data_IF_508923364249
#
_entry.id   IF_508923364249
#
_cell.length_a   1.000
_cell.length_b   1.000
_cell.length_c   1.000
_cell.angle_alpha   90.00
_cell.angle_beta   90.00
_cell.angle_gamma   90.00
#
_symmetry.space_group_name_H-M   'P 1'
#
loop_
_entity.id
_entity.type
_entity.pdbx_description
1 polymer ?
#
# COMPACT_ATOMS: atom_id res chain seq x y z
N UNK A 1 -17.77 -1.00 -42.29
CA UNK A 1 -17.21 0.38 -43.22
C UNK A 1 -17.78 1.30 -42.28
N UNK A 2 -19.43 1.26 -41.92
CA UNK A 2 -19.97 2.74 -41.23
C UNK A 2 -19.35 3.33 -39.90
N UNK A 3 -18.84 2.48 -38.71
CA UNK A 3 -18.47 3.14 -37.70
C UNK A 3 -17.35 3.69 -37.78
N UNK A 4 -15.97 3.19 -38.51
CA UNK A 4 -14.97 3.58 -38.90
C UNK A 4 -14.98 5.51 -39.32
N UNK A 5 -16.05 5.53 -40.06
CA UNK A 5 -16.32 6.84 -40.86
C UNK A 5 -17.22 8.19 -39.88
N UNK A 6 -17.35 7.22 -38.60
CA UNK A 6 -17.83 8.09 -37.52
C UNK A 6 -17.09 8.35 -36.74
N UNK A 7 -16.17 7.22 -36.62
CA UNK A 7 -14.87 7.89 -35.56
C UNK A 7 -13.88 8.90 -36.23
N UNK A 8 -14.14 8.70 -37.51
CA UNK A 8 -12.98 9.75 -38.07
C UNK A 8 -13.85 11.14 -38.37
N UNK A 9 -15.23 10.88 -38.54
CA UNK A 9 -15.93 11.89 -38.60
C UNK A 9 -16.05 13.11 -36.95
N UNK A 10 -16.12 12.46 -36.31
CA UNK A 10 -16.20 12.82 -34.61
C UNK A 10 -14.56 13.64 -34.32
N UNK A 11 -13.21 12.55 -34.54
CA UNK A 11 -11.96 13.26 -34.36
C UNK A 11 -11.88 14.57 -35.16
N UNK A 12 -12.41 14.29 -36.78
CA UNK A 12 -11.88 15.59 -37.59
C UNK A 12 -12.93 17.13 -36.55
N UNK A 13 -13.93 17.05 -36.23
CA UNK A 13 -14.61 17.93 -35.20
C UNK A 13 -14.05 17.91 -34.29
N UNK A 14 -13.71 17.20 -33.43
CA UNK A 14 -13.02 17.67 -32.43
C UNK A 14 -11.58 18.65 -32.30
N UNK A 15 -10.84 17.81 -33.58
CA UNK A 15 -9.64 18.68 -33.56
C UNK A 15 -9.67 20.64 -34.18
N UNK A 16 -11.22 20.84 -34.89
CA UNK A 16 -11.46 21.93 -34.99
C UNK A 16 -11.22 23.41 -33.59
N UNK A 17 -12.27 22.61 -32.84
CA UNK A 17 -11.79 23.56 -31.72
C UNK A 17 -11.16 23.42 -30.23
N UNK A 18 -10.18 21.82 -30.41
CA UNK A 18 -9.49 21.94 -29.34
C UNK A 18 -8.66 22.70 -28.89
N UNK A 19 -8.59 22.39 -27.48
CA UNK A 19 -8.19 23.68 -26.41
C UNK A 19 -6.20 23.31 -26.71
N UNK A 20 -5.56 23.81 -26.39
CA UNK A 20 -4.37 23.64 -26.63
C UNK A 20 -3.80 22.69 -26.26
N UNK A 21 -4.18 22.89 -24.52
CA UNK A 21 -3.56 21.47 -23.67
C UNK A 21 -4.00 19.78 -23.80
N UNK A 22 -4.80 19.85 -24.91
CA UNK A 22 -5.73 18.77 -25.31
C UNK A 22 -4.87 18.39 -27.03
N UNK A 23 -4.32 19.25 -27.66
CA UNK A 23 -3.73 18.82 -28.94
C UNK A 23 -2.73 17.61 -29.11
N UNK A 24 -2.14 17.00 -27.84
CA UNK A 24 -1.26 15.84 -28.00
C UNK A 24 -2.00 15.08 -27.95
N UNK A 25 -3.49 14.87 -26.64
CA UNK A 25 -4.67 13.59 -26.44
C UNK A 25 -4.97 13.12 -27.11
N UNK A 26 -5.40 14.23 -28.64
CA UNK A 26 -6.27 14.27 -29.72
C UNK A 26 -5.61 13.42 -31.31
N UNK A 27 -4.04 13.66 -30.52
CA UNK A 27 -2.76 13.36 -31.87
C UNK A 27 -2.45 11.75 -31.49
N UNK A 28 -2.90 11.30 -29.81
CA UNK A 28 -2.75 9.72 -29.73
C UNK A 28 -3.82 9.11 -29.75
N UNK A 29 -4.81 9.67 -29.73
CA UNK A 29 -5.91 8.95 -29.93
C UNK A 29 -6.28 8.40 -31.44
N UNK A 30 -6.35 9.47 -32.22
CA UNK A 30 -6.04 9.39 -33.77
C UNK A 30 -4.95 8.15 -34.13
N UNK A 31 -3.85 8.39 -33.65
CA UNK A 31 -2.91 7.11 -33.96
C UNK A 31 -3.25 5.92 -33.61
N UNK A 32 -3.99 6.13 -32.11
CA UNK A 32 -4.59 4.73 -31.83
C UNK A 32 -5.81 4.62 -32.35
N UNK A 33 -6.92 5.23 -32.98
CA UNK A 33 -7.77 4.69 -34.04
C UNK A 33 -7.38 4.11 -34.92
N UNK A 34 -6.53 4.78 -35.62
CA UNK A 34 -5.75 3.97 -36.68
C UNK A 34 -4.71 2.72 -36.61
N UNK A 35 -4.62 2.29 -35.60
CA UNK A 35 -3.89 0.73 -35.34
C UNK A 35 -4.99 -0.38 -34.51
N UNK A 36 -6.18 0.03 -34.77
CA UNK A 36 -7.33 -1.14 -34.65
C UNK A 36 -6.66 -1.06 -33.26
N UNK A 37 -6.46 -0.36 -32.24
CA UNK A 37 -6.29 -0.62 -30.65
C UNK A 37 -7.18 -0.59 -29.94
N UNK A 38 -8.65 -0.18 -30.05
CA UNK A 38 -9.80 -0.05 -29.21
C UNK A 38 -11.32 0.23 -30.22
N UNK A 39 -12.22 -0.64 -29.56
CA UNK A 39 -13.74 -1.10 -30.62
C UNK A 39 -14.08 0.76 -30.85
N UNK A 40 -14.39 0.52 -31.57
CA UNK A 40 -15.09 1.76 -32.33
C UNK A 40 -16.19 2.81 -31.21
N UNK A 41 -16.82 1.98 -30.92
CA UNK A 41 -18.03 2.74 -29.80
C UNK A 41 -17.22 2.98 -28.28
N UNK A 42 -15.87 2.39 -28.00
CA UNK A 42 -14.94 3.00 -26.63
C UNK A 42 -14.29 4.45 -27.30
N UNK A 43 -13.91 4.58 -28.57
CA UNK A 43 -13.19 5.74 -29.23
C UNK A 43 -14.34 6.20 -29.60
N UNK A 44 -15.08 6.63 -29.81
CA UNK A 44 -16.48 7.34 -29.64
C UNK A 44 -16.80 7.86 -28.40
N UNK A 45 -16.73 7.11 -27.33
CA UNK A 45 -16.64 7.51 -25.98
C UNK A 45 -15.79 7.92 -25.53
N UNK A 46 -14.21 7.74 -25.40
CA UNK A 46 -13.17 9.02 -25.44
C UNK A 46 -13.80 10.06 -26.41
N UNK A 47 -13.79 9.85 -27.24
CA UNK A 47 -14.01 11.45 -28.12
C UNK A 47 -14.85 12.45 -27.30
N UNK A 48 -16.17 12.13 -27.06
CA UNK A 48 -17.28 12.40 -26.25
C UNK A 48 -17.01 13.00 -25.14
N UNK A 49 -16.09 12.29 -24.16
CA UNK A 49 -15.63 12.62 -22.72
C UNK A 49 -14.49 13.88 -23.21
N UNK A 50 -13.68 13.84 -24.24
CA UNK A 50 -12.39 14.72 -24.41
C UNK A 50 -13.17 16.11 -25.29
N UNK A 51 -14.20 15.87 -25.78
CA UNK A 51 -15.55 17.25 -25.80
C UNK A 51 -15.71 17.87 -24.47
N UNK A 52 -16.08 17.19 -23.63
CA UNK A 52 -16.32 17.77 -22.17
C UNK A 52 -15.47 18.36 -21.20
N UNK A 53 -14.30 17.90 -21.69
CA UNK A 53 -12.91 18.10 -20.44
C UNK A 53 -12.22 19.51 -21.96
N UNK A 54 -12.84 19.36 -23.17
CA UNK A 54 -12.78 20.66 -24.13
C UNK A 54 -13.19 21.82 -23.57
N UNK A 55 -14.48 21.80 -23.15
CA UNK A 55 -15.59 22.73 -22.81
C UNK A 55 -14.83 23.45 -21.19
N UNK A 56 -14.93 22.35 -20.34
CA UNK A 56 -14.79 22.99 -19.14
C UNK A 56 -13.21 22.95 -19.44
N UNK A 57 -12.15 23.33 -19.90
CA UNK A 57 -11.27 24.27 -20.30
C UNK A 57 -11.26 25.37 -20.56
N UNK A 58 -12.10 25.48 -21.94
CA UNK A 58 -12.43 26.60 -22.13
C UNK A 58 -13.14 27.68 -21.35
N UNK A 59 -14.12 27.18 -20.10
CA UNK A 59 -14.18 27.90 -19.32
C UNK A 59 -13.53 28.29 -18.28
N UNK A 60 -12.11 27.67 -18.01
CA UNK A 60 -10.94 28.13 -17.39
C UNK A 60 -10.82 27.45 -16.28
N UNK A 61 -11.61 26.19 -15.79
CA UNK A 61 -11.82 24.67 -14.76
C UNK A 61 -10.42 24.17 -15.20
N UNK A 62 -9.80 24.43 -14.00
CA UNK A 62 -8.27 23.46 -13.76
C UNK A 62 -8.45 21.71 -14.03
N UNK A 63 -7.48 21.90 -14.56
CA UNK A 63 -7.15 20.28 -14.94
C UNK A 63 -7.46 19.32 -14.03
N UNK A 64 -7.13 19.84 -12.65
CA UNK A 64 -7.55 18.54 -11.19
C UNK A 64 -9.43 18.71 -10.97
N UNK A 65 -9.81 19.48 -11.52
CA UNK A 65 -11.01 19.51 -11.28
C UNK A 65 -11.96 18.39 -12.79
N UNK A 66 -11.30 19.12 -13.53
CA UNK A 66 -11.70 17.91 -14.74
C UNK A 66 -10.96 16.41 -14.68
N UNK A 67 -10.32 16.20 -14.38
CA UNK A 67 -9.70 15.06 -13.99
C UNK A 67 -10.56 14.23 -13.25
N UNK A 68 -11.08 14.89 -12.35
CA UNK A 68 -11.73 14.26 -10.73
C UNK A 68 -13.24 14.41 -11.43
N UNK A 69 -13.71 15.20 -12.28
CA UNK A 69 -15.11 14.92 -12.76
C UNK A 69 -15.05 13.48 -13.63
N UNK A 70 -13.54 13.36 -14.24
CA UNK A 70 -13.79 12.55 -15.49
C UNK A 70 -13.42 10.99 -14.67
N UNK A 71 -13.13 11.31 -13.24
CA UNK A 71 -13.10 10.20 -12.45
C UNK A 71 -14.55 9.56 -11.34
N UNK A 72 -14.92 10.77 -11.04
CA UNK A 72 -16.37 10.22 -10.18
C UNK A 72 -17.85 10.19 -11.09
N UNK A 73 -17.28 9.96 -12.32
CA UNK A 73 -18.62 9.85 -13.13
C UNK A 73 -19.53 11.14 -13.29
N UNK A 74 -18.85 12.53 -12.96
CA UNK A 74 -19.84 13.94 -13.08
C UNK A 74 -20.21 14.12 -14.51
N UNK A 75 -19.11 13.67 -15.43
CA UNK A 75 -19.41 13.89 -16.85
C UNK A 75 -20.70 13.27 -17.07
N UNK A 76 -21.30 13.90 -17.86
CA UNK A 76 -22.58 13.40 -18.36
C UNK A 76 -22.60 12.50 -19.29
N UNK A 77 -21.74 12.45 -19.92
CA UNK A 77 -20.87 11.60 -20.96
C UNK A 77 -20.92 9.88 -19.97
N UNK A 78 -20.68 10.04 -19.22
CA UNK A 78 -20.08 8.39 -18.49
C UNK A 78 -21.47 8.29 -17.60
N UNK A 79 -22.59 9.28 -17.52
CA UNK A 79 -24.04 8.68 -16.87
C UNK A 79 -24.83 8.14 -17.73
N UNK A 80 -24.49 7.74 -19.24
CA UNK A 80 -25.65 7.48 -20.07
C UNK A 80 -25.36 5.37 -19.93
N UNK A 81 -26.83 5.52 -20.45
CA UNK A 81 -26.20 3.55 -20.48
C UNK A 81 -25.47 3.11 -21.54
N UNK A 82 -24.41 2.54 -21.79
CA UNK A 82 -23.73 2.19 -22.54
C UNK A 82 -23.87 0.68 -22.57
N UNK A 83 -23.46 0.18 -23.33
CA UNK A 83 -23.97 -1.57 -24.10
C UNK A 83 -22.71 -2.21 -23.02
N UNK A 84 -21.23 -1.60 -22.45
CA UNK A 84 -20.51 -2.22 -21.54
C UNK A 84 -20.08 -1.34 -20.79
N UNK A 85 -19.54 -1.77 -19.26
CA UNK A 85 -19.27 -1.28 -17.87
C UNK A 85 -17.59 -0.90 -18.76
N UNK A 86 -17.03 -1.87 -19.12
CA UNK A 86 -16.00 -2.09 -19.82
C UNK A 86 -15.40 -0.77 -20.76
N UNK A 87 -16.20 -0.17 -21.96
CA UNK A 87 -16.18 0.39 -22.72
C UNK A 87 -16.08 1.92 -21.77
N UNK A 88 -17.38 2.50 -20.90
CA UNK A 88 -16.69 3.23 -20.12
C UNK A 88 -15.47 3.51 -18.87
N UNK A 89 -15.32 2.34 -18.72
CA UNK A 89 -14.00 2.01 -17.70
C UNK A 89 -12.97 2.71 -18.66
N UNK A 90 -12.74 1.97 -20.13
CA UNK A 90 -11.71 2.30 -20.99
C UNK A 90 -11.69 3.57 -21.26
N UNK A 91 -12.36 4.28 -21.57
CA UNK A 91 -12.93 5.67 -21.82
C UNK A 91 -12.45 6.40 -21.09
N UNK A 92 -12.76 6.74 -20.02
CA UNK A 92 -12.23 7.42 -18.36
C UNK A 92 -10.80 7.12 -18.50
N UNK A 93 -10.53 6.24 -18.33
CA UNK A 93 -8.82 6.39 -17.86
C UNK A 93 -7.58 6.56 -19.26
N UNK A 94 -8.68 6.48 -20.29
CA UNK A 94 -7.99 7.06 -21.35
C UNK A 94 -7.66 8.52 -21.66
N UNK A 95 -9.01 9.02 -20.58
CA UNK A 95 -8.37 10.72 -20.74
C UNK A 95 -7.77 10.96 -19.54
N UNK A 96 -8.11 10.32 -18.21
CA UNK A 96 -7.43 10.67 -16.97
C UNK A 96 -5.62 10.52 -17.40
N UNK A 97 -5.35 9.44 -18.02
CA UNK A 97 -3.84 9.47 -18.78
C UNK A 97 -3.53 10.55 -19.96
N UNK A 98 -3.86 11.08 -20.33
CA UNK A 98 -3.47 11.92 -21.14
C UNK A 98 -3.47 13.76 -20.73
N UNK A 99 -4.82 13.74 -19.99
CA UNK A 99 -4.54 14.76 -19.00
C UNK A 99 -3.96 15.09 -17.96
N UNK A 100 -3.77 13.94 -17.28
CA UNK A 100 -1.86 13.74 -16.25
C UNK A 100 -1.03 14.14 -16.81
N UNK A 101 -0.69 13.61 -18.15
CA UNK A 101 0.69 14.29 -18.91
C UNK A 101 1.04 15.65 -19.36
N UNK A 102 -0.01 16.39 -19.32
CA UNK A 102 -0.03 17.83 -20.04
C UNK A 102 0.66 18.68 -18.71
N UNK A 103 1.51 19.76 -19.86
CA UNK A 103 2.70 19.87 -18.75
C UNK A 103 2.00 21.49 -18.30
N UNK A 104 2.16 21.62 -17.12
CA UNK A 104 1.35 22.78 -16.27
C UNK A 104 0.74 22.09 -14.63
N UNK A 105 0.57 21.21 -15.15
CA UNK A 105 -0.18 20.06 -13.72
C UNK A 105 1.08 20.16 -12.63
N UNK A 106 2.50 20.54 -12.88
CA UNK A 106 3.87 20.43 -12.59
C UNK A 106 4.38 21.40 -11.32
N UNK A 107 2.84 22.03 -11.45
CA UNK A 107 2.98 23.28 -10.15
C UNK A 107 1.66 23.02 -9.55
N UNK A 108 1.39 21.50 -9.04
CA UNK A 108 0.49 21.56 -7.99
C UNK A 108 1.01 20.36 -6.93
N UNK A 109 0.53 21.01 -5.90
CA UNK A 109 1.04 20.35 -4.48
C UNK A 109 1.73 18.95 -4.66
N UNK A 110 3.00 18.20 -4.18
CA UNK A 110 3.16 17.13 -4.53
C UNK A 110 2.67 16.78 -3.68
N UNK A 111 1.64 15.28 -4.77
CA UNK A 111 0.64 14.37 -4.16
C UNK A 111 1.64 13.25 -2.95
N UNK A 112 0.68 13.94 -2.23
CA UNK A 112 1.53 13.12 -0.93
C UNK A 112 0.79 11.58 -0.60
N UNK A 113 1.12 10.48 -0.74
CA UNK A 113 0.58 8.91 -0.88
C UNK A 113 0.91 8.64 0.66
N UNK A 114 0.21 8.52 1.80
CA UNK A 114 0.50 7.74 2.87
C UNK A 114 0.30 6.36 2.89
N UNK A 115 1.16 5.72 3.21
CA UNK A 115 1.62 4.21 3.36
C UNK A 115 1.17 3.96 4.85
N UNK A 116 0.27 3.61 5.47
CA UNK A 116 -0.36 3.23 6.57
C UNK A 116 0.54 1.99 7.29
N UNK A 117 1.34 2.39 8.55
CA UNK A 117 2.10 1.49 9.16
C UNK A 117 1.70 1.08 10.30
N UNK A 118 1.31 0.12 10.51
CA UNK A 118 0.96 -0.17 12.18
C UNK A 118 2.43 -1.02 12.61
N UNK A 119 2.40 -0.45 13.54
CA UNK A 119 4.08 -0.98 14.96
C UNK A 119 3.22 -1.53 16.17
N UNK A 120 3.76 -2.90 16.18
CA UNK A 120 3.15 -3.54 17.29
C UNK A 120 4.60 -3.44 18.65
N UNK A 121 4.99 -2.22 19.07
CA UNK A 121 6.11 -2.17 19.72
C UNK A 121 5.53 -1.59 20.86
N UNK A 122 6.15 -1.89 21.89
CA UNK A 122 5.94 -1.80 23.62
C UNK A 122 6.36 0.12 23.79
N UNK A 123 6.01 0.72 24.64
CA UNK A 123 6.56 2.28 24.80
C UNK A 123 7.82 1.52 26.12
N UNK A 124 8.39 2.62 26.28
CA UNK A 124 9.31 2.40 27.64
C UNK A 124 8.19 1.82 28.82
N UNK A 125 7.37 2.36 29.33
CA UNK A 125 6.18 2.13 30.37
C UNK A 125 5.56 0.35 30.39
N UNK A 126 5.16 0.43 28.79
CA UNK A 126 4.98 -1.21 28.89
C UNK A 126 5.61 -2.01 28.47
N UNK A 127 7.02 -2.15 28.64
CA UNK A 127 8.51 -2.68 28.94
C UNK A 127 8.78 -2.74 30.18
N UNK A 128 8.62 -1.70 30.93
CA UNK A 128 8.49 -1.76 32.52
C UNK A 128 7.54 -2.50 33.15
N UNK A 129 6.10 -2.41 32.81
CA UNK A 129 5.31 -3.72 33.15
C UNK A 129 5.51 -4.65 32.72
N UNK A 130 5.72 -5.33 31.75
CA UNK A 130 6.45 -6.59 31.29
C UNK A 130 7.30 -7.14 31.83
N UNK A 131 8.30 -6.13 32.46
CA UNK A 131 9.77 -6.65 33.05
C UNK A 131 9.26 -7.29 34.48
N UNK A 132 8.38 -6.14 35.08
CA UNK A 132 8.04 -6.31 36.36
C UNK A 132 6.94 -7.25 36.94
N UNK A 133 6.47 -7.84 35.55
CA UNK A 133 5.35 -9.10 35.70
C UNK A 133 4.47 -8.43 35.89
N UNK A 134 3.79 -6.57 36.49
CA UNK A 134 2.59 -6.54 36.84
C UNK A 134 1.69 -6.56 35.84
N UNK A 135 1.89 -6.24 34.01
CA UNK A 135 0.93 -6.44 33.30
C UNK A 135 0.43 -8.10 33.43
N UNK A 136 0.79 -9.21 34.14
CA UNK A 136 0.07 -10.07 34.24
C UNK A 136 -1.00 -11.11 35.27
N UNK A 137 -1.21 -9.92 36.55
CA UNK A 137 -1.84 -9.95 37.54
C UNK A 137 -3.22 -10.42 37.08
N UNK A 138 -4.11 -9.54 36.57
CA UNK A 138 -5.41 -9.91 35.65
C UNK A 138 -5.33 -11.02 34.82
N UNK A 139 -4.15 -11.83 34.66
CA UNK A 139 -4.01 -12.71 32.97
C UNK A 139 -3.57 -14.13 33.34
N UNK A 140 -4.02 -15.37 32.69
CA UNK A 140 -3.25 -16.74 33.47
C UNK A 140 -2.02 -16.55 33.75
N UNK A 141 -1.46 -17.72 34.81
CA UNK A 141 -0.45 -18.08 35.32
C UNK A 141 0.65 -18.16 34.20
N UNK A 142 -0.20 -19.50 33.12
CA UNK A 142 0.47 -19.56 31.89
C UNK A 142 1.65 -18.44 31.46
N UNK A 143 0.88 -17.32 30.61
CA UNK A 143 1.33 -16.30 30.22
C UNK A 143 2.80 -15.87 31.03
N UNK A 144 2.51 -15.53 32.05
CA UNK A 144 3.62 -15.33 32.73
C UNK A 144 4.80 -16.58 32.59
N UNK A 145 4.92 -17.48 33.11
CA UNK A 145 5.26 -18.49 33.00
C UNK A 145 6.44 -18.71 31.03
N UNK A 146 5.27 -18.48 30.54
CA UNK A 146 5.80 -18.90 29.27
C UNK A 146 7.01 -17.04 28.42
N UNK A 147 6.53 -15.99 29.93
CA UNK A 147 7.37 -14.83 29.43
C UNK A 147 8.42 -14.96 30.67
N UNK A 148 8.25 -15.39 31.32
CA UNK A 148 9.70 -15.99 32.18
C UNK A 148 10.70 -16.97 31.66
N UNK A 149 10.40 -18.02 30.77
CA UNK A 149 11.05 -19.14 29.80
C UNK A 149 11.56 -17.89 28.63
N UNK A 150 11.02 -16.60 27.86
CA UNK A 150 11.62 -16.17 27.10
C UNK A 150 12.99 -15.53 27.58
N UNK A 151 12.35 -14.56 29.19
CA UNK A 151 13.49 -13.99 29.56
C UNK A 151 14.89 -14.98 29.89
N UNK A 152 15.13 -15.81 30.55
CA UNK A 152 16.12 -17.12 30.50
C UNK A 152 16.35 -17.48 29.16
N UNK A 153 16.00 -17.38 28.16
CA UNK A 153 16.38 -17.62 26.38
C UNK A 153 17.31 -16.49 26.29
N UNK A 154 16.45 -15.18 26.21
CA UNK A 154 17.54 -13.83 25.91
C UNK A 154 18.75 -13.69 26.76
N UNK A 155 18.59 -14.04 28.41
CA UNK A 155 19.79 -13.95 29.02
C UNK A 155 21.30 -14.92 28.71
N UNK A 156 20.63 -16.46 28.24
CA UNK A 156 21.63 -17.60 27.68
C UNK A 156 21.79 -16.31 26.52
N UNK A 157 21.11 -16.31 25.08
CA UNK A 157 21.77 -15.54 24.24
C UNK A 157 22.60 -14.13 24.73
N UNK A 158 22.74 -14.03 25.78
CA UNK A 158 23.56 -12.54 25.99
C UNK A 158 23.32 -10.89 25.58
N UNK A 159 21.43 -11.17 25.38
CA UNK A 159 20.47 -9.96 25.00
C UNK A 159 19.80 -9.60 26.46
N UNK A 160 21.16 -9.00 27.10
CA UNK A 160 20.61 -8.14 28.48
C UNK A 160 20.38 -6.65 27.70
N UNK A 161 19.48 -5.77 29.11
CA UNK A 161 18.84 -5.08 28.77
C UNK A 161 17.74 -4.60 27.67
N UNK A 162 17.63 -5.73 26.99
CA UNK A 162 15.94 -5.65 26.12
C UNK A 162 15.02 -4.50 26.52
N UNK A 163 14.90 -4.23 27.74
CA UNK A 163 13.84 -3.08 27.72
C UNK A 163 14.86 -1.72 27.03
N UNK A 164 16.01 -1.59 27.31
CA UNK A 164 16.25 -0.22 26.85
C UNK A 164 15.78 0.27 25.65
N UNK A 165 15.48 -0.84 24.50
CA UNK A 165 15.16 -0.45 23.11
C UNK A 165 13.63 0.21 22.95
N UNK A 166 13.37 0.40 24.01
CA UNK A 166 11.84 1.28 23.90
C UNK A 166 11.79 2.38 24.23
N UNK A 167 11.36 3.35 23.37
CA UNK A 167 11.20 4.89 24.01
C UNK A 167 9.85 5.30 24.12
N UNK A 168 9.50 6.54 24.35
CA UNK A 168 7.92 7.13 25.18
C UNK A 168 7.12 6.88 24.03
N UNK A 169 7.01 6.57 22.94
CA UNK A 169 6.49 6.38 21.83
C UNK A 169 7.01 4.94 21.43
N UNK A 170 5.46 4.01 20.78
CA UNK A 170 5.93 2.73 19.70
C UNK A 170 7.40 3.12 18.66
N UNK A 171 7.12 4.18 18.16
CA UNK A 171 8.26 4.49 16.83
C UNK A 171 9.41 5.03 17.55
N UNK A 172 9.83 5.21 18.65
CA UNK A 172 11.16 5.44 18.82
C UNK A 172 12.16 3.95 19.68
N UNK A 173 11.23 3.08 19.31
CA UNK A 173 11.60 1.48 19.16
C UNK A 173 12.83 1.18 18.51
N UNK A 174 13.81 1.12 18.95
CA UNK A 174 15.26 0.90 18.39
C UNK A 174 15.47 -0.64 18.21
N UNK A 175 15.50 -1.71 16.73
CA UNK A 175 15.57 -3.17 16.94
C UNK A 175 17.12 -3.55 17.19
N UNK A 176 16.99 -4.49 17.84
CA UNK A 176 18.05 -5.43 18.88
C UNK A 176 19.65 -4.81 18.34
N UNK A 177 19.60 -4.53 16.67
CA UNK A 177 21.13 -3.98 16.45
C UNK A 177 21.46 -2.98 17.48
N UNK A 178 23.19 -3.26 17.76
CA UNK A 178 23.87 -2.31 18.48
C UNK A 178 24.32 -0.79 17.91
N UNK A 179 23.77 -0.11 18.47
CA UNK A 179 23.86 1.74 17.78
C UNK A 179 22.57 1.47 16.76
N UNK A 180 21.36 0.98 17.01
CA UNK A 180 19.92 1.31 15.72
C UNK A 180 19.61 2.50 15.74
N UNK A 181 19.09 3.27 14.73
CA UNK A 181 18.33 4.31 14.78
C UNK A 181 16.78 3.40 15.38
N UNK A 182 15.84 4.68 15.94
CA UNK A 182 14.73 4.60 15.83
C UNK A 182 13.92 3.79 14.83
N UNK A 183 12.96 2.92 15.08
CA UNK A 183 12.30 2.56 13.77
C UNK A 183 11.44 3.48 12.91
N UNK A 184 11.19 4.66 13.60
CA UNK A 184 10.96 5.97 13.04
C UNK A 184 11.73 6.93 12.11
N UNK A 185 13.20 6.41 12.50
CA UNK A 185 13.85 6.87 11.77
C UNK A 185 14.54 6.13 10.53
N UNK A 186 14.75 5.25 10.71
CA UNK A 186 14.75 4.14 9.70
C UNK A 186 13.92 3.98 8.36
N UNK A 187 12.57 3.75 8.85
CA UNK A 187 11.68 3.96 7.67
C UNK A 187 11.74 5.21 7.28
N UNK A 188 11.46 6.50 8.10
CA UNK A 188 11.53 7.92 6.85
C UNK A 188 12.90 7.57 5.82
N UNK A 189 14.00 7.34 5.96
CA UNK A 189 15.24 7.11 5.87
C UNK A 189 15.32 5.59 4.24
N UNK A 190 14.48 4.89 4.71
CA UNK A 190 14.60 3.71 3.39
C UNK A 190 13.27 4.58 2.68
N UNK A 191 11.74 5.50 2.96
CA UNK A 191 10.87 6.09 2.00
C UNK A 191 11.69 7.38 1.62
N UNK A 192 12.65 7.98 2.07
CA UNK A 192 13.60 9.19 1.28
C UNK A 192 14.21 8.43 0.24
N UNK A 193 15.05 7.04 0.19
CA UNK A 193 15.90 6.64 -0.60
C UNK A 193 15.16 5.80 -1.96
N UNK A 194 13.95 5.87 -1.08
CA UNK A 194 12.83 5.56 -2.41
C UNK A 194 12.51 6.34 -2.92
N UNK A 195 11.72 7.50 -2.89
CA UNK A 195 11.47 8.77 -3.71
C UNK A 195 12.25 9.27 -3.85
N UNK A 196 14.26 9.33 -3.87
CA UNK A 196 14.96 9.86 -4.98
C UNK A 196 15.12 8.92 -5.47
N UNK A 197 15.26 7.38 -5.60
CA UNK A 197 15.09 6.21 -6.66
C UNK A 197 14.33 6.45 -7.65
N UNK A 198 12.91 6.37 -7.16
CA UNK A 198 12.16 6.00 -7.99
C UNK A 198 11.13 6.99 -8.04
N UNK A 199 10.47 7.00 -9.90
CA UNK A 199 9.81 7.88 -9.92
C UNK A 199 8.23 7.60 -9.60
N UNK A 200 7.48 7.85 -8.51
CA UNK A 200 6.05 7.58 -8.23
C UNK A 200 5.34 8.93 -8.76
N UNK A 201 3.87 8.90 -9.05
CA UNK A 201 2.83 9.93 -9.09
C UNK A 201 3.07 11.07 -7.66
N UNK A 202 3.27 10.84 -7.19
CA UNK A 202 3.59 11.54 -5.30
C UNK A 202 4.55 10.68 -4.60
N UNK A 203 4.89 11.93 -3.90
CA UNK A 203 5.82 11.44 -2.60
C UNK A 203 5.21 10.54 -1.78
N UNK A 204 5.79 9.87 -1.34
CA UNK A 204 5.65 8.77 -0.25
C UNK A 204 6.02 9.30 1.07
N UNK A 205 5.17 8.66 1.89
CA UNK A 205 4.86 9.28 3.44
C UNK A 205 4.57 8.62 4.31
N UNK A 206 5.66 7.71 5.33
CA UNK A 206 5.20 7.19 6.33
C UNK A 206 3.89 7.40 7.56
N UNK A 207 2.58 6.76 7.18
CA UNK A 207 1.38 7.22 8.47
C UNK A 207 1.59 5.60 9.60
N UNK A 208 2.29 6.22 10.65
CA UNK A 208 2.37 5.48 12.15
C UNK A 208 0.65 5.23 12.48
N UNK A 209 0.07 4.39 12.73
CA UNK A 209 -1.43 4.03 13.36
C UNK A 209 -0.81 3.33 14.80
N UNK A 210 -2.19 3.62 15.51
CA UNK A 210 -1.69 3.31 16.98
C UNK A 210 -2.69 1.57 16.82
N UNK A 211 -2.02 0.82 17.08
CA UNK A 211 -3.50 -0.18 16.87
C UNK A 211 -4.87 -0.29 17.87
N UNK A 212 -4.02 0.68 18.67
CA UNK A 212 -5.79 0.08 19.80
C UNK A 212 -6.68 1.34 19.19
N UNK A 213 -6.14 1.92 18.50
CA UNK A 213 -7.38 3.44 18.05
C UNK A 213 -7.68 2.79 16.37
N UNK A 214 -7.05 2.33 16.00
CA UNK A 214 -7.50 1.20 14.53
C UNK A 214 -8.40 0.59 15.17
N UNK A 215 -8.34 -0.35 15.96
CA UNK A 215 -9.34 -1.17 16.59
C UNK A 215 -10.85 -0.63 17.54
N UNK A 216 -10.66 0.28 17.60
CA UNK A 216 -11.58 1.31 18.11
C UNK A 216 -12.62 1.95 16.71
N UNK A 217 -11.80 2.40 15.46
CA UNK A 217 -12.19 2.82 13.97
C UNK A 217 -12.46 1.61 13.40
N UNK A 218 -14.09 1.17 13.14
CA UNK A 218 -14.55 0.35 12.20
C UNK A 218 -13.95 0.23 10.96
N UNK A 219 -14.37 1.63 10.89
CA UNK A 219 -14.07 2.74 9.19
C UNK A 219 -12.20 2.17 8.55
N UNK A 220 -11.81 2.13 9.78
CA UNK A 220 -10.21 2.62 9.42
C UNK A 220 -9.14 0.99 9.35
N UNK A 221 -9.74 0.11 10.26
CA UNK A 221 -9.60 -1.16 9.99
C UNK A 221 -10.34 -1.52 8.92
N UNK A 222 -11.68 -1.16 8.71
CA UNK A 222 -11.61 -2.08 7.30
C UNK A 222 -11.54 -1.57 6.13
N UNK A 223 -10.82 -0.35 5.88
CA UNK A 223 -9.62 0.19 4.98
C UNK A 223 -8.88 -0.59 4.96
N UNK A 224 -7.92 -0.31 6.19
CA UNK A 224 -6.47 -1.12 5.64
C UNK A 224 -6.47 -2.44 5.68
N UNK A 225 -7.61 -3.54 5.96
CA UNK A 225 -7.83 -4.96 5.62
C UNK A 225 -7.68 -4.76 3.94
N UNK A 226 -8.28 -4.09 3.31
CA UNK A 226 -9.02 -4.17 2.04
C UNK A 226 -8.03 -3.29 0.87
N UNK A 227 -7.23 -2.21 1.38
CA UNK A 227 -6.38 -1.28 0.52
C UNK A 227 -4.80 -2.04 1.07
N UNK A 228 -4.36 -2.75 2.11
CA UNK A 228 -3.17 -3.05 2.69
C UNK A 228 -3.08 -2.10 3.46
N UNK A 229 -1.42 -2.69 4.45
CA UNK A 229 -0.81 -1.80 5.30
C UNK A 229 0.53 -2.79 5.39
N UNK A 230 1.11 -1.92 6.44
CA UNK A 230 2.53 -2.75 6.64
C UNK A 230 2.24 -2.71 7.90
N UNK A 231 2.58 -4.00 8.70
CA UNK A 231 2.88 -4.10 10.33
C UNK A 231 4.26 -4.36 10.52
N UNK A 232 4.81 -4.15 11.26
CA UNK A 232 6.02 -4.16 11.81
C UNK A 232 5.61 -4.98 13.32
N UNK A 233 5.99 -5.85 13.61
CA UNK A 233 5.99 -6.51 14.80
C UNK A 233 7.70 -6.84 15.47
N UNK A 234 7.30 -6.28 16.97
CA UNK A 234 8.66 -6.86 17.45
C UNK A 234 7.81 -7.95 18.55
N UNK A 235 8.27 -8.87 18.62
CA UNK A 235 8.22 -10.29 19.18
C UNK A 235 8.18 -10.18 20.91
N UNK A 236 8.99 -9.51 21.38
CA UNK A 236 8.94 -9.09 22.47
C UNK A 236 7.26 -8.39 23.17
N UNK A 237 7.15 -7.76 22.33
CA UNK A 237 5.91 -6.71 22.80
C UNK A 237 4.94 -7.74 22.36
N UNK A 238 4.76 -8.46 21.43
CA UNK A 238 4.19 -9.48 21.45
C UNK A 238 3.51 -10.43 23.06
N UNK A 239 4.88 -10.37 23.90
CA UNK A 239 4.55 -10.86 25.35
C UNK A 239 3.72 -9.96 26.12
N UNK A 240 3.23 -8.48 25.65
CA UNK A 240 2.37 -7.72 26.51
C UNK A 240 1.36 -8.30 26.10
N UNK A 241 0.16 -8.63 27.08
CA UNK A 241 -1.26 -8.91 26.71
C UNK A 241 -2.57 -8.14 26.22
N UNK A 242 -1.77 -7.10 26.61
CA UNK A 242 -2.74 -5.76 25.75
C UNK A 242 -2.22 -5.67 24.35
N UNK A 243 -1.10 -5.52 24.01
CA UNK A 243 -0.76 -5.80 22.28
C UNK A 243 -1.17 -6.72 22.00
N UNK A 244 -0.75 -7.59 22.32
CA UNK A 244 -1.21 -9.27 21.99
C UNK A 244 -2.60 -9.60 20.97
N UNK A 245 -3.64 -8.51 22.88
CA UNK A 245 -4.83 -8.54 22.16
C UNK A 245 -5.48 -7.79 21.43
N UNK A 246 -4.72 -6.71 20.90
CA UNK A 246 -5.06 -5.51 20.11
C UNK A 246 -5.01 -6.00 18.78
N UNK A 247 -3.48 -6.64 18.37
CA UNK A 247 -3.24 -6.96 17.26
C UNK A 247 -4.34 -8.47 16.93
N UNK A 248 -4.44 -9.34 17.85
CA UNK A 248 -5.37 -10.34 17.65
C UNK A 248 -7.20 -9.99 16.98
N UNK A 249 -7.57 -8.71 17.94
CA UNK A 249 -8.89 -8.01 17.44
C UNK A 249 -8.48 -7.44 15.99
N UNK A 250 -7.63 -7.27 15.93
CA UNK A 250 -7.43 -6.16 14.25
C UNK A 250 -7.63 -7.39 13.12
N UNK A 251 -7.28 -8.63 13.53
CA UNK A 251 -7.06 -9.51 12.30
C UNK A 251 -6.37 -9.49 10.97
N UNK A 252 -5.57 -8.37 11.21
CA UNK A 252 -4.45 -8.09 10.01
C UNK A 252 -3.62 -9.16 9.78
N UNK A 253 -3.04 -9.99 10.33
CA UNK A 253 -2.77 -11.14 10.06
C UNK A 253 -3.70 -11.87 8.69
N UNK A 254 -4.66 -11.85 8.98
CA UNK A 254 -5.64 -12.70 8.23
C UNK A 254 -5.87 -11.90 6.79
N UNK A 255 -5.31 -11.14 6.85
CA UNK A 255 -5.73 -10.44 4.96
C UNK A 255 -4.63 -10.23 4.13
N UNK A 256 -4.18 -11.09 3.38
CA UNK A 256 -3.39 -10.78 2.22
C UNK A 256 -2.87 -9.27 1.45
N UNK A 257 -3.65 -8.66 1.81
CA UNK A 257 -2.91 -7.17 1.18
C UNK A 257 -2.02 -6.22 2.68
N UNK A 258 -2.23 -7.36 3.85
CA UNK A 258 -0.83 -6.48 4.83
C UNK A 258 -0.12 -7.53 4.70
N UNK A 259 1.22 -6.91 4.58
CA UNK A 259 2.58 -6.61 5.11
C UNK A 259 2.81 -6.94 6.05
N UNK A 260 3.38 -7.86 6.74
CA UNK A 260 4.13 -8.10 7.53
C UNK A 260 5.58 -8.66 8.25
N UNK A 261 6.29 -7.88 9.14
CA UNK A 261 7.83 -8.31 9.34
C UNK A 261 7.92 -7.93 10.59
N UNK A 262 7.65 -9.51 11.12
CA UNK A 262 8.05 -10.32 12.66
C UNK A 262 9.59 -9.92 13.13
N UNK A 263 10.03 -8.66 14.03
CA UNK A 263 11.39 -9.11 14.18
C UNK A 263 11.76 -9.43 15.73
N UNK A 264 13.29 -10.10 15.70
CA UNK A 264 13.81 -10.92 17.56
C UNK A 264 15.02 -10.43 17.53
N UNK A 265 15.06 -10.45 18.86
CA UNK A 265 16.54 -9.82 19.18
C UNK A 265 17.26 -10.54 18.76
N UNK A 266 17.10 -11.96 18.55
CA UNK A 266 17.74 -13.21 18.32
C UNK A 266 17.25 -14.26 17.60
N UNK A 267 17.69 -15.03 16.72
CA UNK A 267 16.56 -16.22 15.95
C UNK A 267 15.83 -17.42 16.76
N UNK A 268 16.61 -17.85 17.83
CA UNK A 268 15.78 -18.26 18.57
C UNK A 268 14.40 -17.90 19.16
N UNK A 269 14.66 -16.54 19.75
CA UNK A 269 13.63 -15.88 20.47
C UNK A 269 12.63 -15.88 18.97
N UNK A 270 12.33 -15.95 18.06
CA UNK A 270 11.55 -16.63 16.58
C UNK A 270 10.88 -17.97 16.92
N UNK A 271 11.75 -18.79 17.12
CA UNK A 271 11.22 -20.32 17.65
C UNK A 271 10.37 -20.39 18.44
N UNK A 272 10.90 -19.57 19.69
CA UNK A 272 9.68 -19.62 20.90
C UNK A 272 8.51 -18.24 21.08
N UNK A 273 8.60 -17.56 19.76
CA UNK A 273 7.20 -16.83 19.24
C UNK A 273 6.72 -18.01 18.85
N UNK A 274 7.05 -18.68 18.06
CA UNK A 274 6.04 -19.88 17.05
C UNK A 274 5.06 -20.90 18.36
N UNK A 275 6.04 -21.22 19.47
CA UNK A 275 5.34 -21.78 20.21
C UNK A 275 4.11 -21.34 20.86
N UNK A 276 4.20 -20.01 21.27
CA UNK A 276 2.87 -19.35 22.07
C UNK A 276 1.76 -18.93 20.84
N UNK A 277 2.19 -19.01 19.38
CA UNK A 277 1.53 -18.82 18.45
C UNK A 277 0.40 -20.39 18.56
N UNK A 278 0.91 -21.19 18.59
CA UNK A 278 -0.07 -22.45 18.93
C UNK A 278 -0.27 -22.69 20.34
N UNK A 279 0.55 -22.31 20.93
CA UNK A 279 -0.81 -22.35 22.31
C UNK A 279 -1.98 -21.75 22.62
N UNK A 280 -2.21 -20.67 21.71
CA UNK A 280 -3.47 -19.93 21.89
C UNK A 280 -4.54 -20.36 20.79
N UNK A 281 -4.21 -21.79 20.34
CA UNK A 281 -5.11 -22.17 19.48
C UNK A 281 -6.15 -21.43 18.53
N UNK A 282 -5.30 -20.46 17.60
CA UNK A 282 -5.90 -19.02 16.53
C UNK A 282 -5.83 -20.13 15.27
N UNK A 283 -6.67 -21.16 15.24
CA UNK A 283 -6.81 -22.05 13.53
C UNK A 283 -6.88 -21.56 12.50
N UNK A 284 -7.29 -19.88 12.39
CA UNK A 284 -7.60 -20.02 11.38
C UNK A 284 -6.60 -18.75 10.80
N UNK A 285 -6.38 -18.13 11.52
CA UNK A 285 -5.28 -16.45 11.34
C UNK A 285 -4.40 -16.88 11.34
N UNK A 286 -4.00 -18.15 11.89
CA UNK A 286 -2.39 -18.57 11.77
C UNK A 286 -2.26 -19.55 10.32
N UNK A 287 -3.58 -20.19 9.53
CA UNK A 287 -3.17 -20.92 8.67
C UNK A 287 -2.58 -20.02 7.74
N UNK A 288 -3.53 -18.83 7.42
CA UNK A 288 -3.17 -17.95 6.37
C UNK A 288 -1.96 -17.28 6.22
N UNK A 289 -1.52 -16.89 7.37
CA UNK A 289 -0.08 -16.23 7.82
C UNK A 289 1.31 -17.27 7.64
N UNK A 290 0.91 -18.72 8.62
CA UNK A 290 1.73 -19.57 7.69
C UNK A 290 1.58 -20.12 6.51
N UNK A 291 0.47 -20.02 5.67
CA UNK A 291 0.46 -20.64 4.31
C UNK A 291 1.53 -19.22 3.52
N UNK A 292 1.07 -17.95 3.77
CA UNK A 292 1.97 -16.99 2.84
C UNK A 292 3.53 -16.73 3.27
N UNK A 293 4.19 -17.15 4.92
CA UNK A 293 5.07 -17.43 4.74
C UNK A 293 5.85 -19.13 3.83
N UNK A 294 5.04 -19.94 3.84
CA UNK A 294 5.50 -21.30 3.13
C UNK A 294 5.12 -21.01 1.93
N UNK A 295 4.83 -20.14 0.60
CA UNK A 295 4.89 -20.24 -0.29
C UNK A 295 5.97 -19.01 -0.73
N UNK A 296 6.60 -19.35 -1.75
CA UNK A 296 7.59 -18.89 -2.47
C UNK A 296 7.33 -18.41 -3.77
N UNK A 297 6.26 -17.78 -4.02
CA UNK A 297 5.60 -17.03 -4.67
C UNK A 297 6.21 -15.34 -4.80
N UNK A 298 5.96 -14.45 -5.80
CA UNK A 298 6.08 -13.02 -5.62
C UNK A 298 5.73 -12.26 -4.47
N UNK A 299 4.73 -12.99 -4.25
CA UNK A 299 3.57 -12.46 -2.54
C UNK A 299 4.19 -12.78 -1.38
N UNK A 300 4.79 -13.93 -1.68
CA UNK A 300 5.81 -14.37 -0.08
C UNK A 300 6.82 -13.68 0.29
N UNK A 301 7.15 -12.40 -0.18
CA UNK A 301 7.58 -11.10 0.25
C UNK A 301 6.93 -10.08 1.11
N UNK A 302 5.64 -10.50 1.26
CA UNK A 302 4.77 -9.78 1.77
C UNK A 302 4.72 -10.60 3.85
N UNK A 303 5.89 -11.14 3.93
CA UNK A 303 5.74 -11.55 4.88
C UNK A 303 7.22 -12.59 5.35
N UNK A 304 7.71 -11.97 6.31
CA UNK A 304 9.07 -12.49 6.90
C UNK A 304 9.02 -12.69 8.36
N UNK A 305 9.87 -13.30 8.79
CA UNK A 305 10.40 -13.20 9.92
C UNK A 305 11.85 -13.10 10.24
N UNK A 306 12.80 -12.32 10.85
CA UNK A 306 14.36 -11.94 11.23
C UNK A 306 14.96 -11.44 11.93
N UNK A 307 15.72 -11.44 12.55
CA UNK A 307 16.50 -10.35 13.60
C UNK A 307 17.90 -9.77 13.21
N UNK A 308 18.24 -9.53 11.97
CA UNK A 308 19.06 -9.29 10.44
C UNK A 308 18.29 -7.94 10.11
N UNK A 309 19.56 -6.49 10.56
CA UNK A 309 18.89 -5.30 10.07
C UNK A 309 18.70 -5.09 8.77
N UNK A 310 19.65 -5.68 8.04
CA UNK A 310 19.81 -6.33 6.68
C UNK A 310 18.93 -6.54 6.00
N UNK A 311 18.45 -7.13 6.35
CA UNK A 311 17.21 -8.38 5.87
C UNK A 311 15.90 -7.39 5.75
N UNK A 312 16.06 -6.40 7.67
CA UNK A 312 14.36 -5.93 7.56
C UNK A 312 14.76 -4.72 6.62
N UNK A 313 15.86 -3.47 6.30
CA UNK A 313 15.64 -2.89 5.25
C UNK A 313 15.35 -3.61 4.02
N UNK A 314 16.25 -4.23 3.79
CA UNK A 314 15.73 -4.94 2.47
C UNK A 314 14.11 -5.04 1.97
N UNK A 315 13.72 -5.48 2.83
CA UNK A 315 12.40 -5.99 2.83
C UNK A 315 11.09 -4.52 3.59
N UNK A 316 11.28 -4.04 4.20
CA UNK A 316 10.82 -2.45 4.24
C UNK A 316 11.14 -1.49 2.53
N UNK A 317 11.89 -1.75 2.05
CA UNK A 317 12.19 -1.39 1.06
C UNK A 317 11.33 -1.67 -0.31
N UNK A 318 11.21 -3.20 -0.64
CA UNK A 318 10.56 -3.71 -1.42
C UNK A 318 8.59 -3.71 -0.98
N UNK A 319 8.89 -3.80 0.90
CA UNK A 319 6.92 -3.79 0.90
C UNK A 319 6.45 -2.06 0.81
N UNK A 320 7.24 -0.69 0.79
CA UNK A 320 6.77 0.14 0.86
C UNK A 320 6.51 0.24 -0.74
N UNK A 321 7.47 -0.32 -1.61
CA UNK A 321 7.27 0.07 -3.01
C UNK A 321 6.12 -1.03 -3.48
N UNK A 322 5.49 -2.05 -2.95
CA UNK A 322 4.55 -2.93 -3.67
C UNK A 322 3.30 -2.47 -2.63
N UNK A 323 3.21 -1.70 -1.53
CA UNK A 323 2.49 -0.97 -0.92
C UNK A 323 1.90 0.35 -1.80
N UNK A 324 3.01 1.06 -2.20
CA UNK A 324 2.92 1.78 -2.78
C UNK A 324 2.19 1.62 -4.40
N UNK A 325 2.45 0.88 -5.25
CA UNK A 325 1.85 0.28 -6.45
C UNK A 325 0.61 -0.14 -6.34
N UNK A 326 0.47 -0.70 -5.27
CA UNK A 326 -0.97 -1.15 -4.77
C UNK A 326 -1.70 0.04 -4.80
N UNK A 327 -1.47 1.11 -3.53
CA UNK A 327 -2.18 2.09 -3.31
C UNK A 327 -2.41 2.91 -4.50
N UNK A 328 -1.62 3.25 -5.49
CA UNK A 328 -1.16 4.07 -6.58
C UNK A 328 -1.66 3.31 -7.57
N UNK A 329 -2.34 1.90 -7.71
CA UNK A 329 -3.29 1.21 -8.73
C UNK A 329 -4.39 1.16 -7.79
N UNK A 330 -4.94 1.23 -6.41
CA UNK A 330 -6.06 1.77 -5.82
C UNK A 330 -6.85 2.68 -5.71
N UNK A 331 -6.35 3.72 -5.42
CA UNK A 331 -6.14 5.57 -5.67
C UNK A 331 -5.97 6.03 -7.56
N UNK A 332 -5.40 4.95 -8.23
CA UNK A 332 -5.24 5.00 -9.88
C UNK A 332 -5.65 3.93 -10.23
N UNK A 333 -6.90 3.17 -10.05
CA UNK A 333 -7.26 2.19 -11.48
C UNK A 333 -7.24 2.92 -12.47
N UNK A 334 -6.31 3.52 -13.36
CA UNK A 334 -5.70 2.72 -14.60
C UNK A 334 -3.92 3.63 -14.52
N UNK A 335 -2.84 2.48 -14.38
CA UNK A 335 -1.85 2.74 -15.10
C UNK A 335 -1.49 1.24 -15.79
N UNK A 336 -1.01 1.00 -17.22
CA UNK A 336 0.00 0.01 -17.64
C UNK A 336 0.82 -0.50 -16.91
N UNK A 337 0.71 -2.18 -16.11
CA UNK A 337 2.41 -2.44 -16.38
C UNK A 337 2.23 -2.99 -18.28
N UNK A 338 3.53 -2.52 -18.90
CA UNK A 338 3.62 -2.92 -20.04
C UNK A 338 4.69 -3.72 -19.14
N UNK A 339 3.45 -4.98 -19.97
CA UNK A 339 4.31 -6.66 -19.92
C UNK A 339 5.18 -6.29 -21.64
N UNK A 340 6.17 -6.09 -21.55
CA UNK A 340 7.23 -6.03 -22.87
C UNK A 340 7.00 -8.10 -23.09
N UNK A 341 6.28 -8.20 -23.76
CA UNK A 341 6.08 -9.38 -24.29
C UNK A 341 7.29 -9.85 -24.77
N UNK A 342 8.46 -10.85 -24.46
CA UNK A 342 9.39 -10.96 -25.53
C UNK A 342 8.96 -12.09 -26.98
N UNK A 343 7.88 -12.63 -27.01
CA UNK A 343 7.52 -13.60 -28.33
C UNK A 343 6.66 -12.59 -29.58
N UNK A 344 7.19 -12.01 -29.90
CA UNK A 344 6.58 -12.04 -31.26
C UNK A 344 7.13 -12.69 -32.29
N UNK A 345 6.51 -14.10 -32.31
CA UNK A 345 7.07 -15.12 -33.21
C UNK A 345 6.09 -14.41 -34.47
N UNK A 346 7.02 -14.34 -35.41
CA UNK A 346 6.37 -14.65 -36.88
C UNK A 346 5.97 -15.72 -37.55
N UNK A 347 5.00 -15.79 -38.02
CA UNK A 347 3.98 -16.83 -38.64
C UNK A 347 3.59 -16.03 -40.15
#
# INVERSE_FOLDING_TARGET
>A
MVATDRVRAALNELEREVHPSLVQAVETLRSAASAEGYPPDTLLTIIAGLRECNAMMARGEGIGTIIRAVGDDDLPVFRQRYESVDQVVNAKNYIVNQLQDLPGLSGQSETIVRIPLILLAMTERQAAELRSGEVFNEYPASLRDDFRQACVLLEQEAVADWFQCYGERPEDWRPFSAGSDSIQTLVHRIIEQINERKRYDGRLEPEFLDIHEVIGDRHQLLRLRRSGCIVIIDVLSLRHPQIQRAYHQSLLDAYPNTSIVTIAPVAKALEKARELTVFLQLRIADLEFAKRRSEFTSSARRCIETWEQNMLEGWLEAGFHDTAIDSGLKEGIRKHMRYVSPYGGSG
#
